data_IF_069183739996
#
_entry.id   IF_069183739996
#
_cell.length_a   1.000
_cell.length_b   1.000
_cell.length_c   1.000
_cell.angle_alpha   90.00
_cell.angle_beta   90.00
_cell.angle_gamma   90.00
#
_symmetry.space_group_name_H-M   'P 1'
#
loop_
_entity.id
_entity.type
_entity.pdbx_description
1 polymer ?
#
# COMPACT_ATOMS: atom_id res chain seq x y z
N UNK A 1 -52.48 20.22 6.04
CA UNK A 1 -52.63 18.95 6.45
C UNK A 1 -51.08 17.73 6.21
N UNK A 2 -50.72 17.55 6.95
CA UNK A 2 -49.93 17.04 7.30
C UNK A 2 -49.69 15.67 6.07
N UNK A 3 -48.26 14.97 5.41
CA UNK A 3 -48.17 14.67 4.02
C UNK A 3 -48.99 13.21 4.65
N UNK A 4 -49.63 12.51 3.63
CA UNK A 4 -49.91 11.19 4.31
C UNK A 4 -48.27 10.20 3.88
N UNK A 5 -47.34 10.37 3.64
CA UNK A 5 -45.97 9.42 3.37
C UNK A 5 -45.05 10.37 3.59
N UNK A 6 -44.01 9.77 4.31
CA UNK A 6 -42.41 10.73 4.43
C UNK A 6 -42.06 10.73 2.98
N UNK A 7 -41.98 12.21 3.08
CA UNK A 7 -41.22 13.18 2.11
C UNK A 7 -39.64 13.09 2.26
N UNK A 8 -39.42 12.02 1.14
CA UNK A 8 -37.53 12.21 0.29
C UNK A 8 -37.27 13.20 0.02
N UNK A 9 -36.06 13.99 0.17
CA UNK A 9 -35.54 14.88 -0.94
C UNK A 9 -34.64 14.13 -1.96
N UNK A 10 -34.57 14.39 -2.98
CA UNK A 10 -34.51 13.72 -3.76
C UNK A 10 -33.59 14.80 -5.15
N UNK A 11 -33.03 14.41 -6.24
CA UNK A 11 -32.07 15.53 -7.24
C UNK A 11 -30.61 15.39 -6.97
N UNK A 12 -29.75 15.27 -8.05
CA UNK A 12 -28.68 15.02 -7.65
C UNK A 12 -27.88 15.53 -7.02
N UNK A 13 -27.88 16.83 -6.63
CA UNK A 13 -27.40 17.39 -5.13
C UNK A 13 -27.99 16.30 -4.04
N UNK A 14 -28.76 16.34 -3.96
CA UNK A 14 -29.18 15.40 -2.48
C UNK A 14 -28.43 13.58 -2.92
N UNK A 15 -28.62 13.19 -3.93
CA UNK A 15 -27.91 12.01 -4.32
C UNK A 15 -26.50 11.99 -4.15
N UNK A 16 -25.82 13.23 -4.34
CA UNK A 16 -24.30 13.67 -4.15
C UNK A 16 -23.56 13.92 -2.53
N UNK A 17 -24.64 14.35 -1.62
CA UNK A 17 -24.46 15.02 -0.73
C UNK A 17 -24.90 13.71 0.56
N UNK A 18 -25.80 12.35 0.05
CA UNK A 18 -26.27 11.18 0.92
C UNK A 18 -24.95 10.44 0.52
N UNK A 19 -24.66 10.36 -0.63
CA UNK A 19 -23.04 9.41 -1.42
C UNK A 19 -22.10 10.34 -0.68
N UNK A 20 -21.78 11.31 -0.09
CA UNK A 20 -21.01 12.00 0.68
C UNK A 20 -20.79 11.08 2.38
N UNK A 21 -22.23 11.31 2.58
CA UNK A 21 -22.41 11.23 3.71
C UNK A 21 -22.18 9.67 4.00
N UNK A 22 -22.74 8.44 3.41
CA UNK A 22 -22.76 7.28 3.59
C UNK A 22 -20.86 6.50 3.46
N UNK A 23 -20.47 7.62 2.48
CA UNK A 23 -18.57 7.38 2.35
C UNK A 23 -18.08 7.71 4.11
N UNK A 24 -18.47 9.17 4.16
CA UNK A 24 -18.02 9.28 5.76
C UNK A 24 -18.58 8.73 7.13
N UNK A 25 -19.52 7.65 7.04
CA UNK A 25 -19.90 6.86 8.07
C UNK A 25 -19.53 5.68 7.98
N UNK A 26 -18.93 5.26 7.00
CA UNK A 26 -18.57 3.95 6.97
C UNK A 26 -17.37 3.91 7.06
N UNK A 27 -16.33 5.31 6.51
CA UNK A 27 -14.66 5.20 6.49
C UNK A 27 -13.64 4.99 7.73
N UNK A 28 -14.43 5.16 9.33
CA UNK A 28 -14.14 4.18 10.43
C UNK A 28 -14.46 2.93 9.87
N UNK A 29 -15.43 1.86 10.21
CA UNK A 29 -15.63 0.82 10.33
C UNK A 29 -14.47 0.36 9.31
N UNK A 30 -14.32 0.91 7.84
CA UNK A 30 -13.76 0.08 6.46
C UNK A 30 -12.44 0.48 6.94
N UNK A 31 -11.35 1.93 6.85
CA UNK A 31 -10.63 2.03 7.47
C UNK A 31 -9.83 1.38 8.77
N UNK A 32 -10.46 1.06 10.01
CA UNK A 32 -10.07 0.43 11.03
C UNK A 32 -10.06 -1.36 10.18
N UNK A 33 -10.83 -1.84 9.79
CA UNK A 33 -10.90 -3.70 9.37
C UNK A 33 -9.78 -3.50 8.63
N UNK A 34 -9.55 -2.50 7.29
CA UNK A 34 -8.17 -2.39 6.55
C UNK A 34 -6.62 -2.47 7.45
N UNK A 35 -7.15 -1.43 8.53
CA UNK A 35 -5.47 -1.48 9.13
C UNK A 35 -5.27 -2.27 10.09
N UNK A 36 -6.13 -3.28 10.59
CA UNK A 36 -6.47 -4.01 11.64
C UNK A 36 -6.30 -5.46 10.95
N UNK A 37 -6.74 -5.82 9.60
CA UNK A 37 -6.49 -6.82 8.69
C UNK A 37 -4.93 -6.69 8.16
N UNK A 38 -4.25 -6.04 7.92
CA UNK A 38 -3.21 -5.29 7.28
C UNK A 38 -1.80 -5.40 8.40
N UNK A 39 -2.52 -4.68 9.64
CA UNK A 39 -1.22 -4.59 11.08
C UNK A 39 -1.01 -6.71 10.91
N UNK A 40 -2.14 -7.52 10.72
CA UNK A 40 -1.75 -9.00 11.20
C UNK A 40 -1.09 -9.61 10.14
N UNK A 41 -1.39 -8.73 8.45
CA UNK A 41 -1.11 -9.90 7.59
C UNK A 41 0.61 -9.98 7.91
N UNK A 42 0.83 -8.02 7.59
CA UNK A 42 2.66 -8.12 8.09
C UNK A 42 2.97 -8.52 9.52
N UNK A 43 2.65 -8.67 10.20
CA UNK A 43 2.79 -9.17 11.84
C UNK A 43 3.11 -10.50 11.51
N UNK A 44 2.67 -11.17 10.79
CA UNK A 44 2.23 -12.89 10.67
C UNK A 44 3.50 -12.96 9.40
N UNK A 45 3.61 -11.97 8.76
CA UNK A 45 4.67 -12.38 7.77
C UNK A 45 6.51 -11.81 8.04
N UNK A 46 6.37 -10.80 9.14
CA UNK A 46 7.85 -10.13 9.30
C UNK A 46 7.69 -10.92 10.85
N UNK A 47 7.17 -11.47 11.41
CA UNK A 47 7.21 -11.98 13.20
C UNK A 47 7.44 -10.62 13.83
N UNK A 48 7.22 -9.20 13.80
CA UNK A 48 7.67 -8.05 14.24
C UNK A 48 6.15 -7.34 14.87
N UNK A 49 6.74 -6.85 15.72
CA UNK A 49 5.24 -5.49 15.84
C UNK A 49 5.49 -4.55 15.29
N UNK A 50 6.91 -4.01 15.46
CA UNK A 50 7.50 -2.60 14.92
C UNK A 50 7.03 -2.61 13.54
N UNK A 51 7.65 -3.31 12.74
CA UNK A 51 7.97 -3.27 11.16
C UNK A 51 6.18 -3.14 10.66
N UNK A 52 5.44 -3.84 11.10
CA UNK A 52 3.83 -3.67 10.21
C UNK A 52 3.63 -2.20 10.81
N UNK A 53 3.50 -1.72 11.59
CA UNK A 53 3.05 -0.14 12.41
C UNK A 53 4.23 0.93 11.30
N UNK A 54 5.67 0.39 11.06
CA UNK A 54 6.58 1.48 10.59
C UNK A 54 5.78 1.82 9.11
N UNK A 55 5.46 0.33 8.92
CA UNK A 55 5.36 0.00 6.88
C UNK A 55 4.12 0.55 6.71
N UNK A 56 3.11 0.75 7.46
CA UNK A 56 1.68 1.07 7.38
C UNK A 56 1.69 2.74 7.53
N UNK A 57 2.56 3.34 8.41
CA UNK A 57 2.58 4.89 8.64
C UNK A 57 3.40 5.25 7.41
N UNK A 58 4.48 4.55 6.83
CA UNK A 58 4.95 4.91 5.68
C UNK A 58 3.91 5.03 4.12
N UNK A 59 2.88 4.01 4.49
CA UNK A 59 2.10 3.82 3.17
C UNK A 59 1.08 5.60 3.38
N UNK A 60 0.94 5.70 4.72
CA UNK A 60 0.04 6.71 5.12
C UNK A 60 0.43 7.98 4.45
N UNK A 61 2.18 8.26 5.12
CA UNK A 61 2.66 9.20 4.87
C UNK A 61 2.82 9.66 3.31
N UNK A 62 2.92 8.45 2.20
CA UNK A 62 2.90 8.36 1.15
C UNK A 62 1.82 8.83 0.36
N UNK A 63 0.33 8.74 0.70
CA UNK A 63 -0.67 8.84 0.51
C UNK A 63 -1.43 9.79 1.01
N UNK A 64 -0.75 10.60 2.08
CA UNK A 64 -1.35 11.85 2.29
C UNK A 64 -0.56 12.66 1.46
N UNK A 65 0.33 12.62 1.19
CA UNK A 65 1.55 13.50 -0.34
C UNK A 65 0.91 13.39 -1.29
N UNK A 66 -0.09 12.34 -1.78
CA UNK A 66 -0.44 12.37 -3.02
C UNK A 66 -2.12 13.18 -3.02
N UNK A 67 -2.97 12.67 -1.75
CA UNK A 67 -4.16 13.39 -1.68
C UNK A 67 -3.66 15.26 -1.35
N UNK A 68 -2.44 15.69 -0.89
CA UNK A 68 -2.45 16.74 -0.87
C UNK A 68 -2.03 17.22 -2.39
N UNK A 69 -1.28 16.99 -3.28
CA UNK A 69 -0.39 16.70 -4.42
C UNK A 69 -2.09 16.80 -5.50
N UNK A 70 -2.95 16.10 -5.22
CA UNK A 70 -4.62 16.45 -6.14
C UNK A 70 -5.28 17.49 -5.21
N UNK A 71 -5.55 18.03 -4.34
CA UNK A 71 -5.83 19.29 -4.00
C UNK A 71 -5.29 20.74 -4.84
N UNK A 72 -3.92 20.38 -4.60
CA UNK A 72 -3.06 21.17 -5.08
C UNK A 72 -3.54 21.26 -6.57
N UNK A 73 -3.39 20.28 -7.26
CA UNK A 73 -3.43 20.62 -8.77
C UNK A 73 -5.34 20.56 -9.19
N UNK A 74 -5.91 19.76 -8.52
CA UNK A 74 -7.42 19.59 -9.29
C UNK A 74 -8.67 20.23 -8.01
N UNK A 75 -8.37 20.89 -7.15
CA UNK A 75 -8.94 21.88 -6.62
C UNK A 75 -8.77 22.92 -6.05
N UNK A 76 -7.45 23.51 -6.07
CA UNK A 76 -6.39 24.65 -5.96
C UNK A 76 -6.85 25.20 -7.76
N UNK A 77 -6.56 24.53 -8.67
CA UNK A 77 -6.50 24.37 -10.07
C UNK A 77 -5.49 24.58 -10.61
N UNK A 78 -4.25 24.19 -9.84
CA UNK A 78 -3.18 24.64 -11.04
C UNK A 78 -2.63 23.80 -11.76
N UNK A 79 -3.18 22.82 -12.20
CA UNK A 79 -3.09 21.58 -12.95
C UNK A 79 -4.24 22.18 -14.46
N UNK A 80 -4.92 23.52 -14.37
CA UNK A 80 -6.11 23.53 -15.18
C UNK A 80 -5.80 24.38 -16.34
N UNK A 81 -4.78 24.58 -16.21
CA UNK A 81 -4.03 25.54 -17.78
C UNK A 81 -3.54 24.49 -18.87
N UNK A 82 -2.89 23.50 -17.78
CA UNK A 82 -2.30 22.80 -18.77
C UNK A 82 -3.37 20.95 -18.94
N UNK A 83 -3.73 21.12 -18.48
CA UNK A 83 -4.81 19.64 -18.57
C UNK A 83 -5.92 19.98 -19.31
N UNK A 84 -6.76 21.03 -19.07
CA UNK A 84 -7.66 22.02 -20.03
C UNK A 84 -8.79 20.92 -19.96
N UNK A 85 -8.98 21.11 -18.21
CA UNK A 85 -10.62 21.04 -17.54
C UNK A 85 -10.77 22.43 -16.74
N UNK A 86 -12.47 21.96 -16.59
CA UNK A 86 -12.85 23.45 -15.72
C UNK A 86 -12.34 23.17 -14.19
N UNK A 87 -11.49 24.09 -13.22
CA UNK A 87 -11.56 24.16 -11.84
C UNK A 87 -13.21 24.13 -11.29
N UNK A 88 -13.82 22.97 -10.58
CA UNK A 88 -14.88 23.12 -10.28
C UNK A 88 -14.66 23.58 -8.73
N UNK A 89 -13.63 23.87 -7.78
CA UNK A 89 -13.12 24.04 -6.64
C UNK A 89 -13.60 23.03 -5.62
N UNK A 90 -14.00 21.90 -6.38
CA UNK A 90 -14.27 20.21 -5.42
C UNK A 90 -13.89 19.43 -6.20
N UNK A 91 -13.65 18.16 -5.35
CA UNK A 91 -12.84 16.77 -6.09
C UNK A 91 -14.00 15.92 -6.00
N UNK A 92 -14.71 15.28 -6.38
CA UNK A 92 -15.82 14.27 -6.49
C UNK A 92 -15.04 13.42 -5.70
N UNK A 93 -16.25 13.38 -4.26
CA UNK A 93 -16.17 12.37 -3.26
C UNK A 93 -15.78 11.07 -3.72
N UNK A 94 -16.10 9.92 -4.41
CA UNK A 94 -15.49 9.18 -5.13
C UNK A 94 -14.20 9.05 -5.55
N UNK A 95 -13.26 10.00 -5.99
CA UNK A 95 -11.81 10.13 -6.21
C UNK A 95 -11.19 9.66 -5.42
N UNK A 96 -11.19 10.27 -4.08
CA UNK A 96 -10.16 10.40 -3.01
C UNK A 96 -10.25 8.80 -2.61
N UNK A 97 -11.61 8.10 -2.94
CA UNK A 97 -11.96 6.75 -2.40
C UNK A 97 -11.68 5.87 -2.86
N UNK A 98 -11.66 5.93 -4.43
CA UNK A 98 -10.81 5.32 -5.47
C UNK A 98 -9.45 5.53 -5.41
N UNK A 99 -9.17 6.47 -5.24
CA UNK A 99 -7.61 6.76 -5.38
C UNK A 99 -6.82 5.94 -3.86
N UNK A 100 -7.50 6.09 -2.80
CA UNK A 100 -7.03 5.34 -1.59
C UNK A 100 -7.32 4.16 -1.62
N UNK A 101 -8.34 3.45 -2.54
CA UNK A 101 -8.11 1.61 -2.35
C UNK A 101 -7.28 1.16 -3.35
N UNK A 102 -7.06 2.33 -4.71
CA UNK A 102 -6.39 1.37 -5.44
C UNK A 102 -4.65 1.73 -5.24
N UNK A 103 -4.41 2.74 -4.74
CA UNK A 103 -3.12 3.08 -4.05
C UNK A 103 -2.55 2.37 -3.29
N UNK A 104 -3.75 2.24 -2.54
CA UNK A 104 -3.18 1.38 -1.21
C UNK A 104 -3.16 -0.26 -1.46
N UNK A 105 -4.15 -0.75 -2.29
CA UNK A 105 -4.05 -1.91 -2.52
C UNK A 105 -2.94 -2.06 -3.29
N UNK A 106 -2.39 -1.73 -4.29
CA UNK A 106 -1.12 -1.64 -4.82
C UNK A 106 0.14 -1.79 -4.08
N UNK A 107 0.02 -0.54 -3.32
CA UNK A 107 0.83 -0.33 -2.43
C UNK A 107 1.05 -1.43 -1.26
N UNK A 108 -0.05 -1.86 -0.90
CA UNK A 108 0.60 -2.72 0.07
C UNK A 108 0.68 -4.20 -0.61
N UNK A 109 0.58 -4.79 -1.60
CA UNK A 109 1.22 -5.92 -2.55
C UNK A 109 2.36 -6.24 -2.38
N UNK A 110 2.94 -4.88 -2.68
CA UNK A 110 4.64 -4.66 -3.09
C UNK A 110 4.92 -4.51 -2.06
N UNK A 111 4.63 -4.16 -0.72
CA UNK A 111 4.68 -3.59 1.06
C UNK A 111 4.81 -5.07 1.51
N UNK A 112 4.28 -6.31 1.00
CA UNK A 112 4.36 -7.36 1.55
C UNK A 112 5.50 -7.69 0.78
N UNK A 113 5.69 -8.00 -0.35
CA UNK A 113 6.18 -9.13 -1.22
C UNK A 113 7.81 -8.40 -0.42
N UNK A 114 7.92 -7.04 -0.63
CA UNK A 114 9.27 -6.53 -0.14
C UNK A 114 10.19 -7.31 1.26
N UNK A 115 8.86 -6.81 2.58
CA UNK A 115 9.48 -7.37 3.30
C UNK A 115 9.40 -8.49 3.69
N UNK A 116 8.62 -9.51 3.05
CA UNK A 116 9.04 -11.05 2.44
C UNK A 116 10.33 -10.87 2.48
N UNK A 117 10.71 -10.57 1.48
CA UNK A 117 12.19 -11.07 0.92
C UNK A 117 13.34 -10.42 2.03
N UNK A 118 13.21 -9.19 2.36
CA UNK A 118 13.82 -8.68 3.70
C UNK A 118 13.65 -9.69 4.44
N UNK A 119 12.83 -10.22 5.17
CA UNK A 119 12.25 -11.00 6.22
C UNK A 119 13.45 -11.74 6.01
N UNK A 120 13.57 -12.80 4.40
CA UNK A 120 14.31 -14.29 4.66
C UNK A 120 16.24 -13.71 4.72
N UNK A 121 16.19 -12.20 3.88
CA UNK A 121 17.47 -12.31 4.19
C UNK A 121 17.77 -12.09 5.73
N UNK A 122 17.42 -11.49 6.21
CA UNK A 122 17.13 -11.70 7.94
C UNK A 122 17.48 -12.64 8.99
N UNK A 123 16.83 -13.78 8.46
CA UNK A 123 16.60 -15.05 9.11
C UNK A 123 18.07 -15.83 8.70
N UNK A 124 18.78 -15.48 7.13
CA UNK A 124 19.87 -16.02 6.58
C UNK A 124 21.04 -15.12 7.48
N UNK A 125 21.04 -14.07 7.43
CA UNK A 125 21.85 -13.04 8.00
C UNK A 125 21.95 -12.77 9.06
N UNK A 126 21.39 -12.80 9.91
CA UNK A 126 21.44 -11.87 10.83
C UNK A 126 21.44 -10.42 11.33
N UNK A 127 21.79 -9.92 10.50
CA UNK A 127 22.47 -8.20 10.23
C UNK A 127 20.99 -7.61 9.29
N UNK A 128 20.37 -6.99 10.09
CA UNK A 128 19.12 -6.30 10.15
C UNK A 128 19.56 -5.36 8.79
N UNK A 129 20.65 -4.76 8.73
CA UNK A 129 21.33 -3.63 7.55
C UNK A 129 21.56 -4.36 6.53
N UNK A 130 22.30 -5.82 6.33
CA UNK A 130 22.42 -5.94 5.01
C UNK A 130 21.07 -6.57 4.42
N UNK A 131 20.30 -7.45 5.09
CA UNK A 131 19.24 -7.59 5.36
C UNK A 131 18.09 -6.36 3.91
N UNK A 132 18.31 -5.77 4.46
CA UNK A 132 17.24 -4.51 4.19
C UNK A 132 17.92 -3.92 2.86
N UNK A 133 19.14 -4.24 2.99
CA UNK A 133 19.95 -3.54 1.05
C UNK A 133 19.82 -4.78 0.34
N UNK A 134 20.00 -6.25 0.31
CA UNK A 134 19.93 -7.16 -0.15
C UNK A 134 18.57 -7.59 -0.90
N UNK A 135 17.41 -7.34 0.00
CA UNK A 135 16.06 -7.14 -0.38
C UNK A 135 15.85 -6.35 -0.94
N UNK A 136 16.46 -5.38 -1.33
CA UNK A 136 15.86 -3.92 -1.95
C UNK A 136 16.52 -4.11 -3.03
N UNK A 137 17.51 -4.52 -3.65
CA UNK A 137 18.63 -4.88 -4.19
C UNK A 137 17.81 -6.13 -5.78
N UNK A 138 17.37 -7.09 -4.71
CA UNK A 138 16.64 -8.06 -5.83
C UNK A 138 15.96 -7.71 -6.27
N UNK A 139 14.59 -6.52 -5.62
CA UNK A 139 13.50 -6.54 -6.10
C UNK A 139 13.11 -4.95 -6.18
N UNK A 140 13.96 -4.30 -6.34
CA UNK A 140 14.18 -2.78 -6.56
C UNK A 140 13.76 -2.63 -8.02
N UNK A 141 14.14 -3.71 -9.01
CA UNK A 141 14.23 -3.12 -10.09
C UNK A 141 12.92 -3.65 -11.18
N UNK A 142 12.31 -4.88 -10.33
CA UNK A 142 11.22 -5.31 -10.94
C UNK A 142 10.05 -3.97 -10.29
N UNK A 143 10.24 -4.12 -9.55
CA UNK A 143 8.74 -2.70 -8.61
C UNK A 143 9.18 -1.71 -9.32
N UNK A 144 10.40 -0.93 -9.56
CA UNK A 144 10.24 0.21 -10.35
C UNK A 144 9.82 0.05 -11.81
N UNK A 145 10.08 -1.39 -12.79
CA UNK A 145 9.49 -1.32 -13.97
C UNK A 145 8.11 -1.64 -13.56
N UNK A 146 7.47 -2.26 -12.92
CA UNK A 146 5.81 -2.33 -12.74
C UNK A 146 5.51 -0.95 -12.05
N UNK A 147 6.19 -0.15 -11.60
CA UNK A 147 5.26 1.04 -11.05
C UNK A 147 5.65 2.24 -12.11
N UNK A 148 6.65 1.89 -13.17
CA UNK A 148 6.50 2.87 -14.36
C UNK A 148 5.37 2.27 -15.31
N UNK A 149 5.33 0.63 -15.91
CA UNK A 149 4.53 0.22 -16.55
C UNK A 149 2.77 0.96 -16.21
N UNK A 150 2.51 0.60 -14.66
CA UNK A 150 1.19 0.78 -14.65
C UNK A 150 1.27 2.36 -14.63
N UNK A 151 2.07 3.43 -14.05
CA UNK A 151 1.99 4.90 -14.40
C UNK A 151 2.04 5.10 -15.93
N UNK A 152 2.39 4.82 -16.75
CA UNK A 152 2.10 4.79 -18.49
C UNK A 152 0.19 4.41 -18.56
N UNK A 153 0.16 3.29 -17.76
CA UNK A 153 -1.72 2.98 -17.88
C UNK A 153 -2.32 4.24 -17.63
N UNK A 154 -2.16 4.08 -16.34
CA UNK A 154 -2.97 5.45 -15.51
C UNK A 154 -2.59 6.75 -16.72
N UNK A 155 -1.96 7.18 -17.14
CA UNK A 155 -1.18 8.42 -17.73
C UNK A 155 -2.28 8.54 -18.56
N UNK A 156 -2.87 7.45 -19.11
CA UNK A 156 -3.62 7.09 -20.65
C UNK A 156 -4.95 7.82 -20.43
N UNK A 157 -5.44 7.98 -19.02
CA UNK A 157 -6.60 8.14 -18.58
C UNK A 157 -6.79 10.24 -18.89
N UNK A 158 -5.60 10.77 -19.05
CA UNK A 158 -5.47 12.38 -19.20
C UNK A 158 -6.28 12.69 -20.35
N UNK A 159 -6.09 11.70 -21.22
CA UNK A 159 -6.85 11.95 -22.73
C UNK A 159 -8.62 11.56 -22.89
N UNK A 160 -9.18 11.43 -21.56
CA UNK A 160 -10.26 11.31 -21.24
C UNK A 160 -10.82 13.19 -21.08
N UNK A 161 -12.17 13.16 -21.56
CA UNK A 161 -12.46 14.88 -21.12
C UNK A 161 -13.31 14.79 -19.71
N UNK A 162 -12.99 13.02 -19.02
CA UNK A 162 -13.56 12.93 -17.92
C UNK A 162 -12.96 13.70 -16.73
N UNK A 163 -13.59 14.68 -16.26
CA UNK A 163 -12.37 14.98 -14.68
C UNK A 163 -11.95 14.56 -13.97
N UNK A 164 -12.93 13.46 -13.54
CA UNK A 164 -12.90 11.93 -12.88
C UNK A 164 -11.65 11.35 -13.34
N UNK A 165 -11.80 11.30 -14.58
CA UNK A 165 -10.33 10.30 -14.82
C UNK A 165 -9.38 11.15 -15.29
N UNK A 166 -9.42 11.99 -15.61
CA UNK A 166 -8.21 13.26 -15.30
C UNK A 166 -7.63 12.96 -13.86
N UNK A 167 -8.38 13.00 -12.45
CA UNK A 167 -7.61 12.92 -11.78
C UNK A 167 -7.33 11.89 -10.94
N UNK A 168 -8.07 10.56 -11.48
CA UNK A 168 -6.68 9.98 -11.08
C UNK A 168 -5.89 9.14 -12.32
N UNK A 169 -5.75 9.95 -13.37
CA UNK A 169 -4.97 9.70 -14.08
C UNK A 169 -3.51 10.25 -13.93
N UNK A 170 -3.40 11.29 -13.07
CA UNK A 170 -2.34 11.89 -12.08
C UNK A 170 -2.23 11.66 -10.78
N UNK A 171 -3.30 11.09 -10.20
CA UNK A 171 -3.72 10.56 -8.58
C UNK A 171 -2.43 9.42 -8.65
N UNK A 172 -2.98 8.44 -9.23
CA UNK A 172 -2.41 6.96 -9.13
C UNK A 172 -1.00 6.69 -9.83
N UNK A 173 -0.47 7.69 -10.85
CA UNK A 173 0.47 7.78 -10.92
C UNK A 173 1.86 8.06 -9.82
N UNK A 174 1.13 9.01 -9.62
CA UNK A 174 1.55 10.02 -8.21
C UNK A 174 1.87 9.04 -7.22
N UNK A 175 0.93 8.47 -6.81
CA UNK A 175 0.83 7.81 -5.59
C UNK A 175 2.30 6.62 -5.69
N UNK A 176 1.88 5.50 -6.91
CA UNK A 176 2.92 4.55 -7.50
C UNK A 176 4.24 4.82 -7.29
N UNK A 177 4.73 6.03 -8.22
CA UNK A 177 5.82 6.35 -8.16
C UNK A 177 6.48 7.14 -6.63
N UNK A 178 5.41 7.74 -5.95
CA UNK A 178 6.02 8.15 -4.68
C UNK A 178 6.19 7.28 -3.62
N UNK A 179 5.40 5.68 -3.68
CA UNK A 179 5.56 5.01 -3.05
C UNK A 179 7.05 3.96 -3.51
N UNK A 180 7.04 3.89 -4.96
CA UNK A 180 8.04 2.86 -5.26
C UNK A 180 9.69 3.32 -5.17
N UNK A 181 9.93 4.62 -5.29
CA UNK A 181 11.09 5.56 -5.35
C UNK A 181 11.13 6.14 -3.59
N UNK A 182 10.08 7.31 -3.34
CA UNK A 182 10.36 7.91 -2.46
C UNK A 182 10.23 7.07 -0.65
N UNK A 183 9.16 6.54 -0.72
CA UNK A 183 8.71 5.65 0.39
C UNK A 183 9.85 4.35 0.40
N UNK A 184 9.56 3.20 -0.55
CA UNK A 184 10.58 2.58 -0.07
C UNK A 184 12.04 2.57 -1.14
N UNK A 185 12.11 3.72 -1.71
CA UNK A 185 13.78 3.56 -2.34
C UNK A 185 14.90 4.78 -1.10
N UNK A 186 13.89 5.35 -0.25
CA UNK A 186 14.80 6.29 0.84
C UNK A 186 13.94 6.05 1.93
N UNK A 187 13.08 6.26 2.25
CA UNK A 187 12.02 6.22 3.66
C UNK A 187 12.41 4.80 4.36
N UNK A 188 12.16 3.72 3.72
CA UNK A 188 12.05 2.92 4.33
C UNK A 188 13.34 2.08 4.94
N UNK A 189 14.31 2.22 3.62
CA UNK A 189 16.12 1.81 4.06
C UNK A 189 16.46 3.00 5.57
N UNK A 190 16.04 4.09 5.39
CA UNK A 190 16.51 5.21 6.34
C UNK A 190 15.65 4.66 7.64
N UNK A 191 14.77 4.79 7.71
CA UNK A 191 13.93 4.19 9.03
C UNK A 191 14.34 3.04 9.51
N UNK A 192 14.37 2.21 8.96
CA UNK A 192 15.14 0.70 8.91
C UNK A 192 16.32 0.88 9.67
N UNK A 193 17.41 1.54 9.16
CA UNK A 193 18.73 1.83 9.76
C UNK A 193 18.69 2.95 10.88
N UNK A 194 17.79 3.43 11.41
CA UNK A 194 17.53 4.29 12.63
C UNK A 194 17.45 3.58 13.41
N UNK A 195 16.20 2.96 13.43
CA UNK A 195 14.97 1.69 14.24
C UNK A 195 15.98 0.84 14.69
N UNK A 196 17.18 0.54 14.31
CA UNK A 196 17.89 -0.80 13.95
C UNK A 196 17.23 -2.33 14.60
N UNK A 197 18.20 -2.78 15.75
CA UNK A 197 17.58 -3.93 16.81
C UNK A 197 16.55 -4.16 16.82
N UNK A 198 16.02 -2.71 17.20
CA UNK A 198 14.52 -2.56 17.89
C UNK A 198 13.24 -2.88 17.05
N UNK A 199 13.17 -2.65 15.61
CA UNK A 199 12.35 -2.87 14.44
C UNK A 199 12.20 -4.32 14.51
N UNK A 200 12.75 -4.90 14.52
CA UNK A 200 13.17 -6.57 14.74
C UNK A 200 12.60 -7.03 16.42
N UNK A 201 12.28 -6.28 17.10
CA UNK A 201 11.76 -6.65 18.22
C UNK A 201 10.26 -7.63 18.13
N UNK A 202 10.64 -8.80 18.96
CA UNK A 202 8.99 -9.88 19.29
C UNK A 202 8.91 -10.02 20.60
N UNK A 203 7.87 -10.17 21.25
CA UNK A 203 7.84 -9.79 22.17
C UNK A 203 7.40 -11.40 22.89
N UNK A 204 8.25 -12.17 23.69
CA UNK A 204 8.71 -13.36 23.83
C UNK A 204 7.19 -14.11 24.01
N UNK A 205 6.10 -13.69 24.68
CA UNK A 205 4.31 -14.25 24.46
C UNK A 205 4.08 -14.22 22.94
N UNK A 206 3.96 -13.50 22.50
CA UNK A 206 3.74 -13.44 20.72
C UNK A 206 4.53 -14.27 19.70
N UNK A 207 6.12 -15.40 20.02
CA UNK A 207 6.78 -16.07 19.87
C UNK A 207 5.75 -17.17 19.30
N UNK A 208 5.31 -17.95 20.28
CA UNK A 208 4.10 -19.11 20.14
C UNK A 208 3.78 -19.14 19.04
N UNK A 209 2.83 -17.82 19.17
CA UNK A 209 1.52 -17.74 18.11
C UNK A 209 2.59 -17.20 16.67
N UNK A 210 3.59 -16.61 16.33
CA UNK A 210 4.10 -16.46 15.01
C UNK A 210 4.91 -17.87 14.51
N UNK A 211 5.43 -18.64 15.70
CA UNK A 211 5.88 -19.92 15.39
C UNK A 211 4.29 -20.81 14.58
N UNK A 212 3.71 -20.96 15.27
CA UNK A 212 2.24 -21.82 14.78
C UNK A 212 1.90 -21.15 13.52
N UNK A 213 1.59 -19.89 13.24
CA UNK A 213 0.80 -19.29 12.28
C UNK A 213 1.57 -18.13 11.09
N UNK A 214 3.01 -18.35 11.37
CA UNK A 214 3.61 -17.51 10.55
C UNK A 214 4.01 -17.91 9.22
N UNK A 215 3.72 -16.81 7.95
CA UNK A 215 3.40 -17.35 6.69
C UNK A 215 5.12 -17.46 6.10
N UNK A 216 5.33 -18.49 6.02
CA UNK A 216 6.79 -18.86 5.36
C UNK A 216 6.67 -19.03 3.52
N UNK A 217 6.98 -18.35 2.80
CA UNK A 217 7.02 -18.54 1.58
C UNK A 217 8.51 -19.34 1.48
N UNK A 218 7.81 -20.39 1.62
CA UNK A 218 9.34 -21.40 0.80
C UNK A 218 9.05 -21.76 0.15
N UNK A 219 9.85 -22.12 -1.35
CA UNK A 219 9.87 -23.12 -2.49
C UNK A 219 10.30 -23.97 -1.65
N UNK A 220 9.22 -25.20 -1.74
CA UNK A 220 9.52 -26.95 -1.17
C UNK A 220 10.42 -27.17 -1.80
N UNK A 221 11.76 -26.94 -1.57
CA UNK A 221 12.70 -28.12 -1.12
C UNK A 221 12.65 -28.57 0.49
N UNK A 222 11.56 -29.53 0.63
CA UNK A 222 12.33 -30.88 1.75
C UNK A 222 13.43 -31.49 1.66
N UNK A 223 14.43 -31.22 2.18
CA UNK A 223 15.77 -32.13 2.45
C UNK A 223 15.25 -33.56 1.96
N UNK A 224 15.69 -33.81 1.08
CA UNK A 224 15.28 -35.46 0.32
C UNK A 224 16.17 -36.49 1.64
N UNK A 225 16.04 -37.22 2.13
CA UNK A 225 16.89 -37.27 2.68
C UNK A 225 18.02 -38.29 2.15
N UNK A 226 19.30 -37.67 2.37
CA UNK A 226 20.16 -38.47 1.35
C UNK A 226 20.41 -40.08 1.12
N UNK A 227 19.89 -40.73 0.71
CA UNK A 227 19.93 -42.08 0.75
C UNK A 227 21.33 -42.52 0.61
N UNK A 228 21.68 -43.22 1.43
CA UNK A 228 23.22 -43.82 1.97
C UNK A 228 23.29 -45.04 1.09
N UNK A 229 23.69 -44.25 -0.52
CA UNK A 229 24.40 -45.27 -0.94
C UNK A 229 26.03 -45.44 -0.81
N UNK A 230 26.58 -46.09 0.16
CA UNK A 230 27.72 -46.29 0.96
C UNK A 230 27.76 -48.15 0.69
N UNK A 231 28.43 -48.72 -0.07
CA UNK A 231 29.50 -49.57 -0.02
C UNK A 231 28.38 -50.96 -0.23
N UNK A 232 28.13 -51.85 -1.57
CA UNK A 232 28.99 -52.92 -1.86
C UNK A 232 29.59 -52.70 -3.36
N UNK A 233 31.29 -53.26 -3.29
CA UNK A 233 31.94 -54.38 -2.88
C UNK A 233 31.45 -55.93 -3.40
N UNK A 234 31.46 -56.12 -4.61
CA UNK A 234 32.03 -57.46 -5.09
C UNK A 234 31.71 -57.35 -6.85
#
# INVERSE_FOLDING_TARGET
LPAPAEALVGGQTAVNLDGVDAITDNLPAAGLTLLVTMYVLLFLLTGSVLLPLLAMLLSAIGLTATFGALVWGFQDGHLSGLLDFTTTGDVAGTVPVMLFAVAFGLGMDYQVFLLSRIREEYDLTGDPTAAVALGLERIGRIVTAAAATLSIVFLAFLVSDIVFLKALGIGLPLAVLMDATLIRGALLPATMRLGGAALWWLPTWLRPVHDRFGLRESPGTAPEPAEEHAHAGR
#
